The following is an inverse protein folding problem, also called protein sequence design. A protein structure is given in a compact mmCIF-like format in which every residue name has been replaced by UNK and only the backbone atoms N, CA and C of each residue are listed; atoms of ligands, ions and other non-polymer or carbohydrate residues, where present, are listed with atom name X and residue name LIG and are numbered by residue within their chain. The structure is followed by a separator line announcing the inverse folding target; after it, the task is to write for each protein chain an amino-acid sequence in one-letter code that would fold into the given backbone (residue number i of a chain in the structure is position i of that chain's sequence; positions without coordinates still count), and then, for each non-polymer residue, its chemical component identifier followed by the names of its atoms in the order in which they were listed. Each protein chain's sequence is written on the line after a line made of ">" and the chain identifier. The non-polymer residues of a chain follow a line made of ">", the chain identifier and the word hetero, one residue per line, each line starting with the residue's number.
data_IF_914212423541
#
_entry.id   IF_914212423541
#
_cell.length_a   1.000
_cell.length_b   1.000
_cell.length_c   1.000
_cell.angle_alpha   90.00
_cell.angle_beta   90.00
_cell.angle_gamma   90.00
#
_symmetry.space_group_name_H-M   'P 1'
#
loop_
_entity.id
_entity.type
_entity.pdbx_description
1 polymer ?
#
# COMPACT_ATOMS: atom_id res chain seq x y z
N UNK A 1 18.38 31.98 17.26
CA UNK A 1 17.71 30.92 16.93
C UNK A 1 16.13 31.25 17.63
N UNK A 2 14.83 30.77 17.25
CA UNK A 2 13.37 30.81 17.16
C UNK A 2 13.62 29.57 18.50
N UNK A 3 12.82 29.83 19.56
CA UNK A 3 12.69 29.46 20.63
C UNK A 3 12.34 27.98 20.38
N UNK A 4 12.64 26.75 20.17
CA UNK A 4 11.85 25.43 19.98
C UNK A 4 11.39 24.86 20.92
N UNK A 5 9.73 24.86 19.89
CA UNK A 5 8.64 24.70 20.80
C UNK A 5 8.92 23.18 21.70
N UNK A 6 8.18 23.23 22.80
CA UNK A 6 8.27 22.13 24.20
C UNK A 6 7.30 20.84 23.04
N UNK A 7 8.25 20.07 23.38
CA UNK A 7 7.56 18.68 23.03
C UNK A 7 6.32 18.43 23.60
N UNK A 8 5.74 18.10 24.80
CA UNK A 8 4.65 18.50 25.44
C UNK A 8 3.50 19.42 25.08
N UNK A 9 4.04 20.42 24.17
CA UNK A 9 3.10 21.69 24.27
C UNK A 9 2.78 20.71 22.25
N UNK A 10 3.47 19.97 21.52
CA UNK A 10 3.06 19.61 20.38
C UNK A 10 1.91 18.48 20.31
N UNK A 11 2.22 17.71 21.74
CA UNK A 11 1.81 16.12 21.92
C UNK A 11 0.23 16.32 22.41
N UNK A 12 0.20 17.97 23.09
CA UNK A 12 -1.27 18.46 23.92
C UNK A 12 -2.28 18.92 22.89
N UNK A 13 -1.47 19.84 21.24
CA UNK A 13 -2.09 20.28 20.72
C UNK A 13 -2.88 18.87 19.75
N UNK A 14 -1.79 17.95 19.70
CA UNK A 14 -2.64 16.64 18.74
C UNK A 14 -3.79 16.15 19.67
N UNK A 15 -4.06 15.97 21.09
CA UNK A 15 -4.97 15.78 21.67
C UNK A 15 -5.62 16.57 22.10
N UNK A 16 -5.65 17.73 22.20
CA UNK A 16 -7.04 18.86 21.76
C UNK A 16 -7.66 18.88 20.39
N UNK A 17 -6.66 18.19 18.96
CA UNK A 17 -7.39 17.97 17.96
C UNK A 17 -7.57 16.41 18.03
N UNK A 18 -7.88 15.62 18.74
CA UNK A 18 -8.14 14.24 18.52
C UNK A 18 -9.47 14.16 17.92
N UNK A 19 -10.38 14.32 18.93
CA UNK A 19 -11.77 14.21 18.66
C UNK A 19 -12.04 15.21 17.24
N UNK A 20 -11.87 15.27 16.70
CA UNK A 20 -11.98 16.19 14.90
C UNK A 20 -11.44 15.20 14.53
N UNK A 21 -9.79 14.68 14.33
CA UNK A 21 -9.33 13.58 13.59
C UNK A 21 -10.47 12.23 13.75
N UNK A 22 -10.83 12.18 14.76
CA UNK A 22 -11.73 10.71 14.31
C UNK A 22 -13.20 10.78 13.99
N UNK A 23 -13.36 12.23 14.05
CA UNK A 23 -14.64 12.37 13.14
C UNK A 23 -14.12 12.22 11.70
N UNK A 24 -13.32 13.33 11.29
CA UNK A 24 -12.85 12.91 9.97
C UNK A 24 -12.65 12.09 8.99
N UNK A 25 -11.56 11.17 10.14
CA UNK A 25 -11.87 9.60 10.23
C UNK A 25 -13.18 9.02 9.69
N UNK A 26 -14.43 9.25 10.74
CA UNK A 26 -14.81 8.16 10.09
C UNK A 26 -15.36 8.65 9.05
N UNK A 27 -15.77 10.03 8.49
CA UNK A 27 -16.18 10.62 7.13
C UNK A 27 -15.38 10.13 6.24
N UNK A 28 -14.48 10.03 6.77
CA UNK A 28 -13.55 9.40 5.40
C UNK A 28 -13.47 7.85 5.03
N UNK A 29 -13.73 7.08 6.28
CA UNK A 29 -14.16 5.40 5.84
C UNK A 29 -15.14 5.55 5.44
N UNK A 30 -16.56 6.17 5.69
CA UNK A 30 -17.72 6.00 4.85
C UNK A 30 -17.64 5.93 3.33
N UNK A 31 -16.64 6.54 2.67
CA UNK A 31 -16.27 6.48 1.25
C UNK A 31 -15.78 4.89 0.88
N UNK A 32 -16.81 4.37 0.18
CA UNK A 32 -16.10 2.92 -0.43
C UNK A 32 -15.28 3.04 -1.64
N UNK A 33 -14.24 3.90 -1.63
CA UNK A 33 -13.37 4.27 -1.94
C UNK A 33 -12.20 2.98 -2.96
N UNK A 34 -12.91 1.70 -3.62
CA UNK A 34 -12.44 0.70 -4.08
C UNK A 34 -12.09 0.72 -5.05
N UNK A 35 -11.60 0.27 -5.74
CA UNK A 35 -10.54 0.32 -7.22
C UNK A 35 -11.30 0.71 -8.38
N UNK A 36 -10.97 1.91 -9.04
CA UNK A 36 -12.16 2.82 -9.83
C UNK A 36 -13.26 3.48 -9.13
N UNK A 37 -13.44 3.42 -8.11
CA UNK A 37 -14.54 4.46 -7.04
C UNK A 37 -14.08 5.61 -6.09
N UNK A 38 -12.66 6.02 -6.47
CA UNK A 38 -12.01 6.45 -5.33
C UNK A 38 -12.27 7.90 -5.31
N UNK A 39 -12.99 8.55 -6.53
CA UNK A 39 -12.83 10.41 -6.95
C UNK A 39 -13.72 10.78 -5.62
N UNK A 40 -14.49 10.10 -4.84
CA UNK A 40 -15.71 11.32 -4.41
C UNK A 40 -14.40 10.85 -2.58
N UNK A 41 -13.91 9.88 -2.43
CA UNK A 41 -13.14 9.93 -0.88
C UNK A 41 -11.92 11.23 -1.90
N UNK A 42 -11.41 11.12 -2.62
CA UNK A 42 -10.34 12.12 -3.30
C UNK A 42 -10.71 13.43 -3.40
N UNK A 43 -12.13 14.02 -3.61
CA UNK A 43 -12.60 14.82 -3.44
C UNK A 43 -12.91 15.20 -2.12
N UNK A 44 -12.98 14.44 -1.07
CA UNK A 44 -13.13 14.85 0.26
C UNK A 44 -12.20 15.37 0.46
N UNK A 45 -10.84 14.77 0.15
CA UNK A 45 -9.65 14.74 0.83
C UNK A 45 -9.08 16.09 0.20
N UNK A 46 -9.48 16.55 -1.08
CA UNK A 46 -8.78 17.71 -1.48
C UNK A 46 -9.60 18.75 -0.74
N UNK A 47 -10.89 19.22 -0.55
CA UNK A 47 -11.60 19.99 0.45
C UNK A 47 -10.67 20.05 1.51
N UNK A 48 -10.68 18.84 2.15
CA UNK A 48 -10.40 19.04 3.72
C UNK A 48 -8.80 19.97 3.45
N UNK A 49 -7.91 19.32 2.60
CA UNK A 49 -6.60 20.23 2.56
C UNK A 49 -6.98 21.70 1.88
N UNK A 50 -7.85 21.60 0.97
CA UNK A 50 -8.09 23.36 0.81
C UNK A 50 -8.57 24.12 2.03
N UNK A 51 -9.76 23.61 2.95
CA UNK A 51 -9.67 24.75 4.00
C UNK A 51 -9.02 24.35 4.82
N UNK A 52 -7.48 23.69 4.83
CA UNK A 52 -6.57 23.71 5.71
C UNK A 52 -5.82 25.19 5.45
N UNK A 53 -5.98 25.20 4.23
CA UNK A 53 -5.50 26.22 3.49
C UNK A 53 -3.94 25.94 2.85
N UNK A 54 -3.77 24.88 2.12
CA UNK A 54 -2.81 24.31 1.49
C UNK A 54 -3.25 24.46 -0.03
N UNK A 55 -2.04 24.52 -1.16
CA UNK A 55 -2.33 24.79 -2.34
C UNK A 55 -2.53 22.97 -2.94
N UNK A 56 -3.59 22.86 -3.91
CA UNK A 56 -4.14 21.36 -3.94
C UNK A 56 -4.33 21.44 -5.37
N UNK A 57 -3.17 20.43 -5.56
CA UNK A 57 -3.56 19.77 -7.01
C UNK A 57 -3.75 18.53 -7.47
N UNK A 58 -4.89 18.15 -8.19
CA UNK A 58 -5.38 17.13 -8.40
C UNK A 58 -5.33 16.66 -9.84
N UNK A 59 -5.45 15.76 -10.29
CA UNK A 59 -5.11 15.27 -11.43
C UNK A 59 -5.26 13.85 -11.81
N UNK A 60 -6.10 13.42 -13.02
CA UNK A 60 -5.67 12.15 -13.38
C UNK A 60 -4.67 11.63 -13.61
N UNK A 61 -4.41 10.08 -13.30
CA UNK A 61 -2.84 9.61 -13.44
C UNK A 61 -3.19 8.86 -14.66
N UNK A 62 -2.38 9.55 -15.67
CA UNK A 62 -2.06 9.34 -17.02
C UNK A 62 -1.17 7.48 -17.60
N UNK A 63 -1.65 7.08 -17.53
CA UNK A 63 -0.85 5.78 -18.30
C UNK A 63 -0.20 5.49 -19.14
N UNK A 64 -0.01 6.45 -19.76
CA UNK A 64 0.84 6.37 -21.39
C UNK A 64 1.34 7.19 -21.36
N UNK A 65 1.91 8.11 -19.93
CA UNK A 65 2.64 9.37 -19.13
C UNK A 65 3.84 8.46 -18.48
N UNK A 66 3.35 7.51 -17.76
CA UNK A 66 3.71 6.45 -17.13
C UNK A 66 4.66 4.99 -17.41
N UNK A 67 3.75 4.57 -18.32
CA UNK A 67 4.09 3.31 -18.64
C UNK A 67 5.43 2.53 -18.91
N UNK A 68 6.40 3.78 -19.47
CA UNK A 68 7.55 3.26 -19.90
C UNK A 68 8.42 3.77 -18.99
N UNK A 69 8.18 3.85 -17.40
CA UNK A 69 8.96 4.37 -16.24
C UNK A 69 9.05 2.98 -15.28
N UNK A 70 10.80 3.22 -14.95
CA UNK A 70 10.57 2.24 -14.11
C UNK A 70 9.55 2.19 -12.65
N UNK A 71 9.18 0.98 -12.37
CA UNK A 71 8.26 0.87 -11.43
C UNK A 71 7.38 0.56 -11.82
N UNK A 72 6.48 0.93 -13.09
CA UNK A 72 5.54 0.98 -13.58
C UNK A 72 4.56 -0.52 -13.37
N UNK A 73 3.62 -0.84 -13.02
CA UNK A 73 2.60 -1.99 -13.17
C UNK A 73 1.78 -1.98 -14.44
N UNK A 74 1.44 -2.93 -14.79
CA UNK A 74 0.92 -2.63 -15.85
C UNK A 74 -0.74 -3.02 -15.30
N UNK A 75 -1.63 -2.02 -16.09
CA UNK A 75 -2.97 -1.97 -15.98
C UNK A 75 -3.84 -2.89 -16.38
N UNK A 76 -5.38 -3.22 -15.91
CA UNK A 76 -5.93 -4.13 -16.06
C UNK A 76 -7.61 -3.41 -16.27
N UNK A 77 -7.47 -2.35 -15.99
CA UNK A 77 -9.19 -1.58 -15.39
C UNK A 77 -8.47 -0.08 -16.11
N UNK A 78 -9.91 0.71 -16.29
CA UNK A 78 -9.78 1.71 -16.50
C UNK A 78 -9.39 2.75 -15.61
N UNK A 79 -8.62 3.88 -15.72
CA UNK A 79 -7.93 4.75 -15.34
C UNK A 79 -9.47 6.20 -15.09
N UNK A 80 -10.34 6.01 -15.79
CA UNK A 80 -10.90 7.68 -15.98
C UNK A 80 -11.21 8.38 -14.54
N UNK A 81 -11.26 7.57 -13.69
CA UNK A 81 -11.57 8.15 -12.24
C UNK A 81 -10.32 8.01 -11.59
N UNK A 82 -9.38 7.52 -11.82
CA UNK A 82 -7.99 7.18 -10.85
C UNK A 82 -7.30 8.66 -10.70
N UNK A 83 -7.57 9.41 -9.96
CA UNK A 83 -6.91 11.04 -9.23
C UNK A 83 -6.63 11.09 -8.20
N UNK A 84 -5.42 11.38 -8.48
CA UNK A 84 -4.40 11.65 -7.13
C UNK A 84 -4.17 13.29 -6.67
N UNK A 85 -4.65 13.56 -5.47
CA UNK A 85 -4.62 14.47 -4.60
C UNK A 85 -3.29 14.60 -3.52
N UNK A 86 -2.25 16.16 -4.09
CA UNK A 86 -1.45 16.39 -3.49
C UNK A 86 -1.80 17.91 -2.63
N UNK A 87 -1.52 18.52 -1.32
CA UNK A 87 -2.03 19.18 -1.28
C UNK A 87 0.15 19.97 -0.98
N UNK A 88 0.15 21.05 -1.12
CA UNK A 88 1.65 21.59 -0.87
C UNK A 88 1.60 22.48 0.45
N UNK A 89 2.31 22.11 1.32
CA UNK A 89 2.89 23.45 2.41
C UNK A 89 4.20 24.01 1.56
N UNK A 90 4.10 25.25 1.34
CA UNK A 90 5.40 26.15 1.07
C UNK A 90 6.25 26.97 2.35
N UNK A 91 7.05 26.93 2.42
CA UNK A 91 7.25 27.82 3.73
C UNK A 91 7.98 28.91 3.46
N UNK A 92 7.84 29.72 3.78
CA UNK A 92 8.14 31.05 4.08
C UNK A 92 10.00 31.18 3.79
N UNK A 93 10.24 30.84 4.67
CA UNK A 93 11.75 30.60 4.77
C UNK A 93 12.05 29.50 4.29
N UNK A 94 12.71 28.55 3.74
CA UNK A 94 13.06 27.13 3.05
C UNK A 94 14.44 27.33 4.08
N UNK A 95 14.36 26.53 5.64
CA UNK A 95 15.40 26.50 6.05
C UNK A 95 15.49 25.00 6.61
N UNK A 96 14.73 24.23 6.82
CA UNK A 96 14.28 22.98 7.25
C UNK A 96 14.88 21.65 5.85
N UNK A 97 14.32 20.55 6.08
CA UNK A 97 14.66 19.50 4.96
C UNK A 97 12.92 19.05 4.73
N UNK A 98 12.48 19.08 3.28
CA UNK A 98 11.89 18.63 3.02
C UNK A 98 10.88 17.20 3.36
N UNK A 99 9.28 17.35 2.99
CA UNK A 99 8.80 15.94 3.40
C UNK A 99 7.66 15.61 2.46
N UNK A 100 7.72 14.36 1.89
CA UNK A 100 6.45 14.18 1.40
C UNK A 100 5.86 13.20 2.66
N UNK A 101 4.63 13.06 2.89
CA UNK A 101 3.55 12.82 3.71
C UNK A 101 2.60 11.82 2.54
N UNK A 102 2.90 10.47 2.38
CA UNK A 102 2.24 9.61 0.93
C UNK A 102 1.35 8.78 2.29
N UNK A 103 0.35 8.44 1.56
CA UNK A 103 -0.90 7.57 1.58
C UNK A 103 -1.60 7.36 1.07
N UNK A 104 -2.10 5.95 0.93
CA UNK A 104 -3.62 5.72 -0.51
C UNK A 104 -4.73 5.69 -0.10
N UNK A 105 -5.54 6.13 -0.57
CA UNK A 105 -6.87 6.38 -0.75
C UNK A 105 -7.59 4.99 -1.26
N UNK A 106 -7.65 4.42 -1.88
CA UNK A 106 -8.12 3.04 -2.63
C UNK A 106 -8.16 1.92 -0.78
N UNK A 107 -9.15 1.34 -1.08
CA UNK A 107 -8.82 -0.19 -0.37
C UNK A 107 -9.56 -1.33 -1.38
N UNK A 108 -8.78 -2.41 -0.66
CA UNK A 108 -9.16 -3.99 -1.21
C UNK A 108 -10.92 -3.68 -1.10
N UNK A 109 -11.63 -4.96 -2.34
CA UNK A 109 -12.69 -5.25 -1.75
C UNK A 109 -13.47 -5.71 -0.62
N UNK A 110 -14.39 -5.54 -0.35
CA UNK A 110 -15.14 -6.07 1.03
C UNK A 110 -15.11 -7.81 1.08
N UNK A 111 -15.14 -8.25 -0.04
CA UNK A 111 -15.86 -9.54 -0.54
C UNK A 111 -17.36 -9.93 -0.15
N UNK A 112 -17.98 -10.80 0.59
CA UNK A 112 -19.43 -11.11 0.75
C UNK A 112 -19.43 -10.32 1.94
N UNK A 113 -20.77 -9.82 1.64
CA UNK A 113 -20.96 -8.56 3.05
C UNK A 113 -22.02 -9.01 4.15
N UNK A 114 -22.39 -10.86 3.97
CA UNK A 114 -22.69 -11.41 4.84
C UNK A 114 -21.85 -11.82 5.76
N UNK A 115 -20.84 -11.68 5.47
CA UNK A 115 -19.41 -12.22 6.45
C UNK A 115 -19.44 -10.90 7.34
N UNK A 116 -19.76 -10.22 6.90
CA UNK A 116 -19.21 -8.71 7.90
C UNK A 116 -20.30 -8.91 9.80
N UNK A 117 -19.96 -8.79 10.39
CA UNK A 117 -20.65 -8.09 11.56
C UNK A 117 -21.00 -6.86 11.78
N UNK A 118 -20.47 -5.95 11.19
CA UNK A 118 -20.47 -4.43 10.38
C UNK A 118 -20.70 -3.94 9.19
N UNK A 119 -21.31 -2.93 8.55
CA UNK A 119 -21.53 -2.84 7.59
C UNK A 119 -19.89 -2.04 7.24
N UNK A 120 -18.95 -2.49 6.01
CA UNK A 120 -17.45 -2.01 5.99
C UNK A 120 -17.84 -0.31 5.63
N UNK A 121 -18.28 -0.03 5.23
CA UNK A 121 -18.78 1.37 5.23
C UNK A 121 -19.60 2.76 6.07
N UNK A 122 -20.26 1.86 7.21
CA UNK A 122 -21.08 2.89 8.34
C UNK A 122 -19.45 2.52 9.23
N UNK A 123 -18.98 3.41 9.61
CA UNK A 123 -17.69 3.28 10.65
C UNK A 123 -18.21 3.16 12.03
N UNK A 124 -18.13 2.11 12.93
CA UNK A 124 -18.54 1.97 14.26
C UNK A 124 -17.64 2.67 15.28
N UNK A 125 -17.23 2.98 16.30
CA UNK A 125 -16.49 3.00 17.52
C UNK A 125 -16.75 2.56 18.88
N UNK A 126 -16.12 1.01 19.17
CA UNK A 126 -15.97 0.19 20.03
C UNK A 126 -15.14 -0.33 20.65
N UNK A 127 -14.95 -0.13 22.01
CA UNK A 127 -13.69 -0.24 23.11
C UNK A 127 -12.66 0.11 22.70
N UNK A 128 -12.59 1.81 22.06
CA UNK A 128 -11.08 2.56 21.57
C UNK A 128 -10.86 1.94 19.94
N UNK A 129 -11.40 0.88 19.09
CA UNK A 129 -11.61 0.81 18.24
C UNK A 129 -12.21 1.26 16.88
N UNK A 130 -12.26 1.77 15.97
CA UNK A 130 -13.04 2.25 15.28
C UNK A 130 -12.67 0.93 13.68
N UNK A 131 -14.12 0.50 13.43
CA UNK A 131 -14.41 -0.63 12.56
C UNK A 131 -14.99 -0.01 11.30
N UNK A 132 -13.78 -0.69 9.91
CA UNK A 132 -14.38 -0.22 8.89
C UNK A 132 -13.57 -0.41 7.74
N UNK A 133 -13.85 -0.63 6.67
CA UNK A 133 -12.78 -0.98 5.42
C UNK A 133 -12.22 0.22 5.48
N UNK A 134 -10.52 0.00 5.11
CA UNK A 134 -10.09 0.83 5.31
C UNK A 134 -9.80 2.25 5.95
N UNK A 135 -10.15 1.31 7.53
CA UNK A 135 -9.99 2.65 8.79
C UNK A 135 -8.64 1.96 8.96
N UNK A 136 -8.03 1.02 9.18
CA UNK A 136 -6.79 0.64 9.47
C UNK A 136 -5.99 1.01 8.09
N UNK A 137 -6.27 0.47 6.96
CA UNK A 137 -5.41 0.51 5.48
C UNK A 137 -5.90 1.02 4.82
N UNK A 138 -5.67 2.61 4.74
CA UNK A 138 -4.65 3.36 5.18
C UNK A 138 -5.04 4.75 5.52
N UNK A 139 -7.23 4.70 5.65
CA UNK A 139 -7.03 6.30 5.71
C UNK A 139 -6.78 6.41 7.75
N UNK A 140 -6.56 5.93 8.24
CA UNK A 140 -6.48 6.31 9.56
C UNK A 140 -4.78 6.89 9.43
N UNK A 141 -3.49 6.83 8.60
CA UNK A 141 -2.44 6.94 8.07
C UNK A 141 -2.78 8.41 7.61
N UNK A 142 -3.57 8.75 6.35
CA UNK A 142 -3.97 9.91 5.90
C UNK A 142 -4.38 11.04 7.09
N UNK A 143 -5.45 10.71 8.07
CA UNK A 143 -5.46 11.38 8.71
C UNK A 143 -4.74 11.64 9.70
N UNK A 144 -3.81 11.02 10.06
CA UNK A 144 -2.62 11.23 11.12
C UNK A 144 -2.01 12.09 10.61
N UNK A 145 -1.25 12.21 9.09
CA UNK A 145 -0.09 13.65 8.17
C UNK A 145 -1.01 14.61 8.44
N UNK A 146 -2.61 14.83 8.12
CA UNK A 146 -2.96 16.07 8.39
C UNK A 146 -3.50 16.77 9.46
N UNK A 147 -3.62 15.68 10.54
CA UNK A 147 -3.92 16.44 11.60
C UNK A 147 -2.31 16.74 13.08
N UNK A 148 -1.28 16.23 11.83
CA UNK A 148 -0.25 16.31 12.70
C UNK A 148 -0.17 18.03 12.09
N UNK A 149 -0.33 18.10 10.84
CA UNK A 149 0.69 19.76 10.38
C UNK A 149 -0.91 20.43 11.32
N UNK A 150 -1.96 20.17 11.33
CA UNK A 150 -3.05 21.17 11.91
C UNK A 150 -2.80 20.98 13.29
N UNK A 151 -2.52 20.41 14.08
CA UNK A 151 -1.66 20.31 15.60
C UNK A 151 -0.78 21.31 15.65
N UNK A 152 0.65 21.17 14.40
CA UNK A 152 1.14 22.66 14.91
C UNK A 152 1.02 23.75 14.33
N UNK A 153 0.53 23.75 13.46
CA UNK A 153 -0.79 24.90 13.03
C UNK A 153 -1.66 25.81 14.40
N UNK A 154 -2.28 24.89 15.24
CA UNK A 154 -3.12 25.45 16.31
C UNK A 154 -2.09 26.03 17.55
N UNK A 155 -0.64 25.58 16.82
CA UNK A 155 0.05 26.64 18.10
C UNK A 155 0.68 27.84 17.29
N UNK A 156 0.60 28.16 16.46
CA UNK A 156 1.00 29.42 15.08
C UNK A 156 2.01 29.13 15.41
N UNK A 157 2.55 27.94 14.69
CA UNK A 157 3.86 27.30 14.02
C UNK A 157 2.98 26.35 12.55
N UNK A 158 4.38 26.69 11.08
CA UNK A 158 3.94 25.61 10.10
C UNK A 158 5.68 24.82 10.01
N UNK A 159 5.84 24.07 9.08
CA UNK A 159 7.09 23.67 8.71
C UNK A 159 7.89 24.70 7.77
N UNK A 160 9.39 24.74 8.30
CA UNK A 160 9.93 25.96 7.74
C UNK A 160 10.91 24.99 6.47
N UNK A 161 9.78 23.86 5.65
CA UNK A 161 10.46 23.39 4.64
C UNK A 161 8.97 23.21 3.61
N UNK A 162 9.15 22.85 2.71
CA UNK A 162 8.37 22.21 1.58
C UNK A 162 7.72 20.99 2.43
N UNK A 163 6.24 20.50 2.30
CA UNK A 163 5.49 19.83 3.26
C UNK A 163 4.37 19.02 2.03
N UNK A 164 4.53 17.96 1.35
CA UNK A 164 3.96 17.44 0.50
C UNK A 164 3.13 15.97 1.25
N UNK A 165 1.61 16.85 1.00
CA UNK A 165 0.57 15.93 1.82
C UNK A 165 0.27 14.92 -0.04
N UNK A 166 0.46 13.67 0.03
CA UNK A 166 0.17 13.01 -1.10
C UNK A 166 -1.39 11.51 -0.50
N UNK A 167 -1.97 12.34 -1.41
CA UNK A 167 -3.13 10.95 -1.24
C UNK A 167 -3.22 10.57 -2.89
N UNK A 168 -3.23 9.00 -3.11
CA UNK A 168 -2.62 8.75 -4.18
C UNK A 168 -3.84 7.39 -4.07
N UNK A 169 -3.78 6.72 -5.47
CA UNK A 169 -4.83 5.96 -5.99
C UNK A 169 -3.57 4.62 -6.08
N UNK A 170 -4.48 3.44 -6.39
CA UNK A 170 -4.11 2.05 -7.21
C UNK A 170 -3.17 1.79 -5.65
N UNK A 171 -2.67 2.11 -4.87
CA UNK A 171 -1.60 1.46 -3.55
C UNK A 171 -1.66 -0.26 -3.78
N UNK A 172 -2.93 -0.81 -3.42
CA UNK A 172 -3.62 -2.05 -3.36
C UNK A 172 -3.29 -2.74 -4.30
N UNK A 173 -2.59 -2.26 -5.66
CA UNK A 173 -3.23 -3.09 -7.02
C UNK A 173 -1.78 -2.77 -8.13
N UNK A 174 -1.32 -1.98 -8.24
CA UNK A 174 0.01 -1.10 -9.04
C UNK A 174 0.98 -0.68 -8.33
N UNK A 175 0.36 0.31 -7.28
CA UNK A 175 1.18 1.28 -6.81
C UNK A 175 1.33 2.67 -7.93
N UNK A 176 0.69 2.42 -8.97
CA UNK A 176 0.76 3.66 -9.95
C UNK A 176 0.75 4.85 -9.51
N UNK A 177 0.16 5.14 -8.81
CA UNK A 177 -0.63 6.67 -7.90
C UNK A 177 0.54 7.35 -7.50
N UNK A 178 1.42 6.45 -7.00
CA UNK A 178 2.78 7.58 -6.24
C UNK A 178 3.78 7.47 -7.61
N UNK A 179 3.78 6.48 -8.42
CA UNK A 179 4.91 6.22 -9.63
C UNK A 179 4.55 7.68 -10.78
N UNK A 180 2.96 8.41 -10.43
CA UNK A 180 2.35 9.53 -10.93
C UNK A 180 2.87 10.54 -10.26
N UNK A 181 2.71 10.71 -8.97
CA UNK A 181 3.36 11.47 -7.90
C UNK A 181 5.47 12.05 -8.36
N UNK A 182 5.89 11.45 -8.59
CA UNK A 182 7.29 10.84 -8.45
C UNK A 182 7.37 11.59 -10.26
N UNK A 183 6.51 11.53 -11.61
CA UNK A 183 6.51 11.91 -12.48
C UNK A 183 6.11 12.74 -12.75
N UNK A 184 4.66 13.69 -11.82
CA UNK A 184 4.53 14.86 -12.01
C UNK A 184 6.12 15.87 -11.22
N UNK A 185 6.97 15.36 -10.31
CA UNK A 185 7.82 16.49 -10.36
C UNK A 185 7.80 16.62 -8.83
N UNK A 186 7.58 15.45 -8.04
CA UNK A 186 7.26 15.64 -6.70
C UNK A 186 8.57 15.03 -5.56
N UNK A 187 8.77 15.79 -5.19
CA UNK A 187 10.49 15.39 -4.23
C UNK A 187 10.94 16.25 -3.34
N UNK A 188 11.07 15.23 -1.95
CA UNK A 188 11.44 15.52 -0.93
C UNK A 188 13.30 14.77 -0.64
N UNK A 189 13.48 15.10 0.99
CA UNK A 189 14.61 14.69 1.20
C UNK A 189 14.22 13.61 2.01
N UNK A 190 13.19 13.24 2.23
CA UNK A 190 12.62 12.05 2.88
C UNK A 190 10.88 11.94 2.40
N UNK A 191 10.50 10.61 3.16
CA UNK A 191 9.04 10.27 3.00
C UNK A 191 8.62 9.41 4.03
N UNK A 192 7.58 9.69 4.33
CA UNK A 192 6.94 9.24 5.39
C UNK A 192 5.50 8.65 5.13
N UNK A 193 5.18 7.22 5.32
CA UNK A 193 3.66 6.76 4.86
C UNK A 193 3.26 5.79 6.26
N UNK A 194 2.24 6.67 6.79
CA UNK A 194 1.76 5.87 8.05
C UNK A 194 0.54 4.72 7.91
N UNK A 195 1.87 3.77 6.66
CA UNK A 195 0.86 2.05 6.66
C UNK A 195 0.99 1.81 8.33
N UNK A 196 -0.29 0.56 8.21
CA UNK A 196 -0.90 -0.07 9.57
C UNK A 196 0.23 -0.83 9.59
N UNK A 197 1.28 -1.05 9.57
CA UNK A 197 2.33 -1.99 9.86
C UNK A 197 2.75 -2.09 11.51
N UNK A 198 1.95 -1.55 12.48
CA UNK A 198 2.26 -1.74 13.86
C UNK A 198 3.46 -0.06 13.98
N UNK A 199 3.73 0.68 14.98
CA UNK A 199 4.62 1.97 15.61
C UNK A 199 5.76 1.37 15.18
N UNK A 200 6.55 0.72 14.88
CA UNK A 200 7.41 -0.39 14.70
C UNK A 200 8.54 0.48 13.25
N UNK A 201 9.56 0.73 13.02
CA UNK A 201 10.19 0.85 11.37
C UNK A 201 10.28 -0.42 10.77
N UNK A 202 9.99 -0.50 9.53
CA UNK A 202 10.06 -0.94 8.43
C UNK A 202 11.04 -1.17 7.56
N UNK A 203 12.04 -2.37 7.83
CA UNK A 203 13.37 -2.23 7.32
C UNK A 203 13.40 -2.62 6.02
N UNK A 204 12.80 -3.38 5.87
CA UNK A 204 12.53 -4.17 4.36
C UNK A 204 11.38 -5.23 4.03
N UNK A 205 10.90 -4.85 3.01
CA UNK A 205 10.01 -5.20 2.11
C UNK A 205 9.77 -6.25 0.53
N UNK A 206 9.11 -7.23 0.53
CA UNK A 206 9.01 -7.94 -0.77
C UNK A 206 8.10 -7.19 -1.93
N UNK A 207 9.10 -7.53 -3.19
CA UNK A 207 8.16 -7.13 -4.29
C UNK A 207 6.89 -8.21 -4.50
N UNK A 208 5.73 -7.39 -4.70
CA UNK A 208 5.04 -8.46 -5.75
C UNK A 208 4.62 -8.66 -6.90
N UNK A 209 4.09 -9.93 -7.19
CA UNK A 209 3.70 -10.10 -9.00
C UNK A 209 2.65 -10.53 -9.11
N UNK A 210 2.03 -9.74 -10.14
CA UNK A 210 0.48 -10.34 -10.05
C UNK A 210 0.11 -10.80 -11.18
N UNK A 211 -0.07 -12.04 -11.57
CA UNK A 211 -0.36 -12.89 -13.40
C UNK A 211 -2.19 -13.16 -13.09
N UNK A 212 -2.33 -13.87 -14.39
CA UNK A 212 -3.03 -14.12 -14.35
C UNK A 212 -2.54 -15.56 -15.62
N UNK A 213 -3.14 -16.72 -15.38
CA UNK A 213 -2.78 -17.77 -16.06
C UNK A 213 -4.71 -18.46 -16.94
N UNK A 214 -4.51 -18.46 -18.16
CA UNK A 214 -5.76 -18.95 -18.47
C UNK A 214 -5.43 -20.31 -19.10
N UNK A 215 -6.41 -21.04 -19.14
CA UNK A 215 -6.40 -22.94 -19.57
C UNK A 215 -7.55 -23.39 -19.99
N UNK A 216 -7.11 -23.55 -21.67
CA UNK A 216 -7.94 -24.00 -22.06
C UNK A 216 -8.76 -25.44 -22.14
N UNK A 217 -9.58 -26.22 -22.57
CA UNK A 217 -9.72 -27.08 -22.17
C UNK A 217 -10.37 -27.82 -23.42
N UNK A 218 -10.89 -28.69 -22.99
CA UNK A 218 -11.95 -29.92 -24.42
C UNK A 218 -12.76 -30.70 -24.40
N UNK A 219 -14.57 -29.50 -24.31
CA UNK A 219 -15.33 -29.27 -23.74
C UNK A 219 -16.05 -31.11 -24.23
N UNK A 220 -16.66 -31.72 -23.52
CA UNK A 220 -17.21 -33.17 -24.17
C UNK A 220 -18.30 -33.40 -23.12
N UNK A 221 -19.31 -34.26 -23.22
CA UNK A 221 -20.62 -34.45 -22.61
C UNK A 221 -19.55 -35.49 -21.41
N UNK A 222 -19.73 -34.71 -20.06
CA UNK A 222 -19.43 -35.58 -19.24
C UNK A 222 -19.23 -37.01 -18.59
N UNK A 223 -19.64 -38.01 -19.07
CA UNK A 223 -20.19 -39.40 -19.45
C UNK A 223 -18.81 -39.55 -20.04
N UNK A 224 -18.02 -39.26 -20.94
CA UNK A 224 -17.05 -39.92 -21.87
C UNK A 224 -17.56 -40.67 -22.61
N UNK A 225 -19.26 -40.81 -23.14
CA UNK A 225 -19.91 -41.34 -24.20
C UNK A 225 -19.13 -41.41 -25.05
N UNK A 226 -18.65 -40.18 -25.75
CA UNK A 226 -18.41 -39.79 -27.36
C UNK A 226 -16.83 -39.46 -27.15
N UNK A 227 -16.46 -38.79 -25.90
CA UNK A 227 -14.97 -38.65 -26.19
C UNK A 227 -14.67 -38.64 -24.79
N UNK A 228 -13.40 -38.43 -24.09
CA UNK A 228 -13.10 -38.25 -22.25
C UNK A 228 -13.09 -36.81 -22.52
N UNK A 229 -12.64 -35.99 -23.43
CA UNK A 229 -12.28 -34.57 -23.30
C UNK A 229 -10.93 -34.07 -22.21
N UNK A 230 -10.75 -33.20 -22.13
CA UNK A 230 -9.83 -32.60 -21.19
C UNK A 230 -10.45 -31.44 -20.22
N UNK A 231 -10.85 -31.65 -18.97
CA UNK A 231 -11.25 -30.77 -18.48
C UNK A 231 -10.00 -29.52 -17.88
N UNK A 232 -10.68 -28.16 -17.92
CA UNK A 232 -9.75 -27.18 -18.39
C UNK A 232 -9.69 -27.35 -16.46
N UNK A 233 -10.47 -27.02 -15.41
CA UNK A 233 -10.14 -26.94 -14.20
C UNK A 233 -8.80 -27.77 -13.59
N UNK A 234 -8.94 -29.51 -14.26
CA UNK A 234 -8.01 -30.27 -13.76
C UNK A 234 -6.68 -30.06 -14.06
N UNK A 235 -6.88 -29.46 -15.43
CA UNK A 235 -5.75 -29.03 -15.99
C UNK A 235 -4.58 -27.63 -15.34
N UNK A 236 -5.67 -26.85 -15.10
CA UNK A 236 -5.33 -25.23 -13.90
C UNK A 236 -4.62 -25.96 -12.76
N UNK A 237 -5.07 -26.86 -12.28
CA UNK A 237 -4.20 -27.51 -11.26
C UNK A 237 -3.45 -28.03 -10.87
N UNK A 238 -3.01 -28.64 -12.28
CA UNK A 238 -1.24 -29.05 -12.28
C UNK A 238 -0.34 -27.84 -12.53
N UNK A 239 -0.98 -26.78 -13.46
CA UNK A 239 -0.08 -25.60 -13.21
C UNK A 239 0.37 -24.56 -11.29
N UNK A 240 -1.13 -24.73 -11.12
CA UNK A 240 -1.28 -24.27 -9.69
C UNK A 240 -0.25 -24.70 -8.70
N UNK A 241 -0.15 -26.56 -8.94
CA UNK A 241 0.63 -27.15 -8.07
C UNK A 241 2.18 -27.13 -8.53
N UNK A 242 2.58 -26.99 -9.75
CA UNK A 242 4.23 -26.84 -10.36
C UNK A 242 4.75 -25.12 -9.37
N UNK A 243 3.27 -24.32 -9.44
CA UNK A 243 3.75 -23.06 -9.07
C UNK A 243 3.59 -23.11 -7.30
N UNK A 244 3.05 -23.81 -6.73
CA UNK A 244 3.08 -24.05 -4.99
C UNK A 244 4.68 -24.69 -5.16
N UNK A 245 5.20 -25.92 -5.56
CA UNK A 245 5.93 -26.30 -5.45
C UNK A 245 7.64 -25.39 -5.81
N UNK A 246 7.68 -23.87 -6.74
CA UNK A 246 8.43 -23.14 -7.05
C UNK A 246 8.49 -22.39 -5.54
N UNK A 247 7.25 -22.12 -4.84
CA UNK A 247 6.89 -21.42 -3.67
C UNK A 247 8.16 -22.09 -2.14
N UNK A 248 8.13 -23.58 -2.88
CA UNK A 248 8.91 -23.78 -1.62
C UNK A 248 10.44 -23.74 -2.09
N UNK A 249 11.13 -23.66 -3.20
CA UNK A 249 12.18 -23.52 -3.83
C UNK A 249 12.66 -21.96 -4.04
N UNK A 250 11.44 -20.92 -4.18
CA UNK A 250 12.39 -19.40 -3.25
C UNK A 250 12.28 -19.03 -2.15
N UNK A 251 11.34 -19.84 -1.33
CA UNK A 251 11.04 -19.75 0.40
C UNK A 251 12.48 -20.55 0.84
N UNK A 252 13.08 -21.31 0.34
CA UNK A 252 14.78 -22.10 0.89
C UNK A 252 15.64 -20.72 0.56
N UNK A 253 15.49 -20.06 -0.73
CA UNK A 253 16.50 -18.71 -0.59
C UNK A 253 16.77 -18.01 0.52
N UNK A 254 15.77 -17.85 1.24
CA UNK A 254 15.98 -16.55 2.55
C UNK A 254 16.86 -16.86 3.07
N UNK A 255 17.50 -18.14 3.56
CA UNK A 255 18.66 -18.64 4.19
C UNK A 255 20.23 -17.18 3.56
N UNK A 256 20.11 -17.29 2.48
CA UNK A 256 20.78 -16.46 2.15
C UNK A 256 20.28 -14.44 1.87
N UNK A 257 19.76 -14.00 2.23
CA UNK A 257 18.38 -12.80 2.60
C UNK A 257 19.06 -12.33 3.89
N UNK A 258 20.02 -11.55 3.87
CA UNK A 258 20.36 -10.39 5.19
C UNK A 258 19.17 -10.48 6.11
N UNK A 259 16.95 -9.68 5.33
CA UNK A 259 16.63 -9.26 5.85
C UNK A 259 15.70 -10.46 6.67
N UNK A 260 15.55 -11.40 5.71
CA UNK A 260 14.42 -12.09 5.94
C UNK A 260 15.08 -13.65 6.25
N UNK A 261 16.46 -13.99 6.31
CA UNK A 261 16.91 -15.07 6.83
C UNK A 261 15.86 -15.81 8.27
N UNK A 262 15.27 -15.24 9.16
CA UNK A 262 14.66 -15.09 10.49
C UNK A 262 13.27 -15.42 10.21
N UNK A 263 12.97 -14.88 8.71
CA UNK A 263 11.47 -14.66 8.31
C UNK A 263 10.60 -16.06 8.16
N UNK A 264 9.67 -16.80 9.30
CA UNK A 264 9.18 -17.98 8.74
C UNK A 264 8.75 -18.37 7.45
N UNK A 265 8.06 -17.32 6.64
CA UNK A 265 7.62 -17.96 5.69
C UNK A 265 7.59 -16.17 4.31
N UNK A 266 8.12 -15.80 4.16
CA UNK A 266 8.93 -14.47 3.83
C UNK A 266 7.68 -14.30 2.20
N UNK A 267 8.06 -15.65 1.56
CA UNK A 267 7.42 -15.34 -0.06
C UNK A 267 6.44 -16.49 0.18
N UNK A 268 5.38 -16.07 -0.17
CA UNK A 268 3.59 -16.27 -0.43
C UNK A 268 3.32 -16.50 -2.05
N UNK A 269 2.92 -17.82 -2.48
CA UNK A 269 2.20 -17.86 -3.57
C UNK A 269 0.80 -18.11 -3.15
N UNK A 270 -0.03 -16.62 -3.64
CA UNK A 270 -1.14 -17.09 -2.92
C UNK A 270 -2.40 -16.81 -4.34
N UNK A 271 -2.84 -18.14 -4.58
CA UNK A 271 -3.83 -18.23 -5.42
C UNK A 271 -5.13 -17.35 -5.30
N UNK A 272 -5.15 -16.10 -5.61
CA UNK A 272 -6.58 -14.76 -5.08
C UNK A 272 -7.85 -15.22 -5.72
N UNK A 273 -7.82 -15.71 -7.16
CA UNK A 273 -9.07 -15.81 -7.99
C UNK A 273 -8.67 -17.07 -9.04
N UNK A 274 -10.05 -17.78 -8.99
CA UNK A 274 -10.11 -18.80 -9.81
C UNK A 274 -11.91 -19.19 -9.84
N UNK A 275 -11.87 -18.84 -11.60
CA UNK A 275 -13.13 -19.41 -12.36
C UNK A 275 -12.90 -20.09 -13.75
N UNK A 276 -13.83 -21.18 -13.64
CA UNK A 276 -14.04 -22.27 -14.73
C UNK A 276 -15.20 -23.21 -14.64
N UNK A 277 -15.62 -23.68 -15.91
CA UNK A 277 -16.83 -23.94 -16.02
C UNK A 277 -18.12 -23.35 -16.06
N UNK A 278 -18.56 -24.76 -16.97
CA UNK A 278 -20.00 -24.12 -17.60
C UNK A 278 -21.38 -24.28 -16.72
N UNK A 279 -21.08 -25.85 -16.82
CA UNK A 279 -22.18 -26.51 -16.64
C UNK A 279 -21.75 -28.02 -16.30
N UNK A 280 -22.52 -28.38 -15.01
CA UNK A 280 -22.18 -29.84 -14.14
C UNK A 280 -21.92 -30.93 -14.71
N UNK A 281 -22.86 -31.37 -15.86
CA UNK A 281 -22.50 -32.07 -16.90
C UNK A 281 -21.72 -32.04 -18.18
N UNK A 282 -20.98 -30.91 -18.59
CA UNK A 282 -20.08 -30.68 -19.20
C UNK A 282 -18.57 -30.44 -18.80
N UNK A 283 -17.45 -30.96 -19.30
CA UNK A 283 -16.54 -31.13 -19.36
C UNK A 283 -15.92 -29.54 -19.48
N UNK A 284 -15.20 -28.77 -18.48
CA UNK A 284 -14.79 -27.84 -18.52
C UNK A 284 -14.10 -27.37 -20.27
N UNK A 285 -14.72 -26.26 -20.57
CA UNK A 285 -13.59 -25.69 -21.83
C UNK A 285 -12.81 -24.82 -21.35
N UNK A 286 -12.80 -23.92 -19.78
CA UNK A 286 -11.63 -23.20 -19.76
C UNK A 286 -11.83 -22.61 -18.48
N UNK A 287 -10.78 -22.81 -17.63
CA UNK A 287 -10.33 -22.09 -16.06
C UNK A 287 -9.26 -21.25 -16.48
N UNK A 288 -9.89 -19.96 -15.51
CA UNK A 288 -8.98 -18.66 -15.07
C UNK A 288 -8.25 -19.12 -13.69
N UNK A 289 -7.35 -18.44 -13.56
CA UNK A 289 -6.87 -17.91 -11.85
C UNK A 289 -5.85 -16.97 -11.97
N UNK A 290 -5.70 -16.36 -10.98
CA UNK A 290 -4.64 -15.16 -10.85
C UNK A 290 -4.34 -15.45 -9.13
N UNK A 291 -2.62 -15.07 -9.31
CA UNK A 291 -2.12 -15.63 -8.53
C UNK A 291 -1.11 -14.03 -8.09
N UNK A 292 -0.63 -13.69 -6.92
CA UNK A 292 0.24 -13.09 -6.02
C UNK A 292 1.32 -13.27 -5.88
N UNK A 293 2.29 -13.91 -6.10
CA UNK A 293 3.99 -14.06 -5.88
C UNK A 293 4.49 -13.05 -5.00
N UNK A 294 5.44 -12.84 -4.22
CA UNK A 294 6.42 -12.49 -3.74
C UNK A 294 7.96 -12.37 -4.01
N UNK A 295 8.79 -11.38 -4.26
CA UNK A 295 10.23 -11.32 -4.41
C UNK A 295 10.89 -10.70 -3.63
N UNK A 296 12.18 -10.98 -3.14
CA UNK A 296 13.45 -10.58 -2.16
C UNK A 296 14.05 -9.17 -2.91
N UNK A 297 13.97 -8.40 -1.50
CA UNK A 297 14.66 -7.29 -2.46
C UNK A 297 15.98 -7.32 -2.77
N UNK A 298 16.03 -6.70 -4.36
CA UNK A 298 17.21 -7.12 -5.05
C UNK A 298 17.10 -8.11 -5.94
N UNK A 299 16.38 -8.70 -5.89
CA UNK A 299 15.17 -9.54 -7.07
C UNK A 299 15.14 -8.80 -8.63
N UNK A 300 15.90 -9.06 -9.23
CA UNK A 300 15.52 -8.67 -10.62
C UNK A 300 14.21 -9.26 -11.44
N UNK A 301 13.08 -8.26 -11.55
CA UNK A 301 11.77 -8.75 -11.85
C UNK A 301 12.12 -9.43 -13.11
N UNK A 302 13.11 -9.32 -13.85
CA UNK A 302 13.22 -10.36 -14.87
C UNK A 302 13.78 -11.38 -15.14
N UNK A 303 14.52 -11.92 -14.19
CA UNK A 303 15.06 -13.03 -13.49
C UNK A 303 13.96 -13.98 -12.97
N UNK A 304 12.85 -12.91 -11.85
CA UNK A 304 11.64 -13.45 -11.55
C UNK A 304 10.37 -13.98 -12.44
N UNK A 305 10.49 -13.15 -13.69
CA UNK A 305 9.24 -13.37 -14.32
C UNK A 305 9.47 -14.78 -15.12
N UNK A 306 11.12 -14.61 -15.62
CA UNK A 306 11.66 -16.10 -16.17
C UNK A 306 11.40 -17.64 -15.97
N UNK A 307 11.41 -17.47 -14.45
CA UNK A 307 11.91 -18.59 -13.51
C UNK A 307 10.00 -19.08 -13.15
N UNK A 308 9.16 -17.89 -13.35
CA UNK A 308 7.63 -18.49 -13.31
C UNK A 308 7.16 -18.83 -14.45
N UNK A 309 7.23 -18.08 -15.67
CA UNK A 309 7.29 -18.12 -16.87
C UNK A 309 7.91 -19.99 -17.17
N UNK A 310 8.90 -20.22 -16.89
CA UNK A 310 9.51 -21.25 -17.47
C UNK A 310 8.63 -22.76 -16.39
N UNK A 311 8.38 -22.13 -15.43
CA UNK A 311 7.70 -23.04 -14.51
C UNK A 311 6.53 -24.00 -14.92
N UNK A 312 5.53 -23.20 -15.40
CA UNK A 312 4.27 -22.77 -16.19
C UNK A 312 4.82 -24.21 -17.01
N UNK A 313 5.89 -23.84 -18.49
CA UNK A 313 5.74 -24.11 -19.46
C UNK A 313 6.54 -25.51 -19.24
N UNK A 314 7.34 -25.59 -18.27
CA UNK A 314 7.45 -27.43 -17.80
C UNK A 314 6.83 -28.40 -17.39
N UNK A 315 5.51 -27.48 -16.34
CA UNK A 315 4.36 -28.23 -16.21
C UNK A 315 3.59 -28.74 -17.13
N UNK A 316 3.50 -27.74 -18.22
CA UNK A 316 2.22 -27.54 -19.47
C UNK A 316 3.25 -28.64 -20.23
N UNK A 317 4.69 -28.59 -20.56
CA UNK A 317 5.06 -29.79 -21.57
C UNK A 317 5.23 -30.96 -20.55
N UNK A 318 4.92 -30.87 -19.42
CA UNK A 318 4.61 -32.53 -18.76
C UNK A 318 3.39 -33.36 -18.82
N UNK A 319 2.28 -32.46 -19.25
CA UNK A 319 1.05 -33.11 -19.46
C UNK A 319 0.89 -32.80 -20.96
N UNK A 320 0.30 -34.45 -21.38
CA UNK A 320 0.24 -34.65 -22.80
C UNK A 320 -1.08 -33.72 -23.35
N UNK A 321 -1.69 -33.06 -22.10
CA UNK A 321 -2.96 -32.01 -23.44
C UNK A 321 -2.24 -30.85 -23.63
N UNK A 322 -1.87 -30.23 -22.22
CA UNK A 322 -1.21 -28.86 -22.21
C UNK A 322 0.09 -28.50 -23.18
N UNK A 323 0.98 -29.65 -23.55
CA UNK A 323 2.17 -29.54 -24.27
C UNK A 323 1.25 -29.36 -25.45
N UNK A 324 0.61 -30.21 -26.16
CA UNK A 324 0.16 -29.27 -27.18
C UNK A 324 -1.30 -27.96 -27.10
N UNK A 325 -1.44 -27.32 -26.33
CA UNK A 325 -2.46 -26.47 -25.69
C UNK A 325 -1.89 -25.68 -24.34
N UNK A 326 -0.54 -24.93 -24.65
CA UNK A 326 -0.36 -24.47 -23.52
C UNK A 326 -1.23 -23.18 -22.99
N UNK A 327 -0.92 -23.07 -21.68
CA UNK A 327 -1.59 -22.11 -20.93
C UNK A 327 -1.54 -20.47 -21.62
N UNK A 328 -1.92 -19.52 -21.16
CA UNK A 328 -1.51 -18.27 -21.32
C UNK A 328 -1.75 -17.30 -20.14
N UNK A 329 -0.48 -16.82 -20.06
CA UNK A 329 0.08 -15.97 -18.93
C UNK A 329 0.02 -14.56 -19.22
N UNK A 330 -0.81 -13.82 -18.75
CA UNK A 330 -0.88 -12.33 -18.86
C UNK A 330 -0.21 -11.86 -17.07
N UNK A 331 -0.09 -10.76 -17.02
CA UNK A 331 0.03 -10.05 -16.06
C UNK A 331 -0.47 -8.60 -15.69
N UNK A 332 -0.74 -8.71 -14.81
CA UNK A 332 -2.38 -7.64 -14.91
C UNK A 332 -2.35 -7.15 -13.29
N UNK A 333 -1.30 -6.57 -12.80
CA UNK A 333 -1.29 -5.77 -11.60
C UNK A 333 0.34 -5.96 -11.23
N UNK A 334 0.49 -5.74 -9.78
CA UNK A 334 1.99 -5.50 -9.24
C UNK A 334 2.93 -6.19 -10.09
N UNK A 335 3.78 -4.98 -10.62
CA UNK A 335 5.47 -5.68 -11.10
C UNK A 335 6.32 -4.88 -10.15
N UNK A 336 6.34 -5.19 -8.80
CA UNK A 336 7.11 -4.44 -7.95
C UNK A 336 8.34 -4.93 -7.72
N UNK A 337 9.26 -4.71 -7.45
CA UNK A 337 10.70 -4.63 -6.45
C UNK A 337 10.41 -4.93 -4.81
N UNK A 338 11.12 -5.44 -4.34
CA UNK A 338 11.52 -5.15 -3.03
C UNK A 338 11.96 -4.28 -2.57
N UNK A 339 11.68 -3.72 -1.67
CA UNK A 339 12.73 -2.73 -0.90
C UNK A 339 13.27 -2.64 0.48
N UNK A 340 14.54 -2.03 0.52
CA UNK A 340 15.56 -1.52 2.01
C UNK A 340 15.55 -0.51 2.26
N UNK A 341 15.17 -0.37 3.53
CA UNK A 341 15.41 1.52 3.71
C UNK A 341 17.36 1.12 3.87
N UNK A 342 17.74 1.96 3.61
CA UNK A 342 19.17 2.89 3.62
C UNK A 342 19.37 4.07 3.26
N UNK A 343 20.65 4.25 4.03
CA UNK A 343 21.16 5.69 3.99
C UNK A 343 19.53 6.25 4.57
N UNK A 344 19.32 6.00 5.81
CA UNK A 344 18.18 6.86 6.54
C UNK A 344 18.39 7.41 7.85
N UNK A 345 19.78 7.18 8.35
CA UNK A 345 20.27 7.45 9.48
C UNK A 345 19.84 8.78 9.98
N UNK A 346 19.79 9.79 9.59
CA UNK A 346 19.29 10.96 10.23
C UNK A 346 17.82 10.89 10.19
N UNK A 347 17.10 10.86 9.40
CA UNK A 347 15.96 10.75 9.74
C UNK A 347 15.00 9.31 10.17
N UNK A 348 15.59 8.59 10.14
CA UNK A 348 15.58 6.98 11.58
C UNK A 348 16.18 8.02 13.32
N UNK A 349 16.96 8.63 13.26
CA UNK A 349 17.58 9.09 14.30
C UNK A 349 16.18 10.44 14.77
N UNK A 350 15.62 10.90 13.88
CA UNK A 350 14.30 12.16 14.24
C UNK A 350 13.08 11.25 14.99
N UNK A 351 13.30 9.97 13.94
CA UNK A 351 12.04 8.66 14.46
C UNK A 351 12.04 8.49 15.65
N UNK A 352 13.27 8.10 15.89
CA UNK A 352 13.64 7.13 17.16
C UNK A 352 13.39 7.83 18.26
N UNK A 353 13.77 9.36 17.94
CA UNK A 353 13.41 10.17 18.98
C UNK A 353 11.87 11.03 19.45
N UNK A 354 11.53 10.56 18.62
CA UNK A 354 9.95 11.12 18.26
C UNK A 354 9.36 10.13 19.08
N UNK A 355 9.24 8.82 18.62
CA UNK A 355 8.40 7.41 19.08
C UNK A 355 9.16 7.18 20.69
N UNK A 356 10.42 7.90 20.76
CA UNK A 356 10.73 7.09 22.64
C UNK A 356 9.92 8.42 23.31
N UNK A 357 9.45 9.83 22.72
CA UNK A 357 8.69 10.85 23.33
C UNK A 357 7.28 10.18 23.84
N UNK A 358 6.77 9.43 22.67
CA UNK A 358 5.57 8.97 22.62
C UNK A 358 4.90 8.21 23.13
N UNK A 359 6.05 7.24 23.47
CA UNK A 359 5.63 6.12 23.28
C UNK A 359 6.06 5.36 24.55
N UNK A 360 7.21 6.15 24.95
CA UNK A 360 7.82 5.80 26.14
C UNK A 360 8.86 4.37 26.35
N UNK A 361 8.89 3.85 25.03
CA UNK A 361 10.01 2.80 24.53
C UNK A 361 10.89 2.87 23.60
N UNK A 362 12.00 2.19 23.49
CA UNK A 362 12.67 2.20 22.05
C UNK A 362 11.92 1.73 21.15
N UNK A 363 12.27 2.36 19.62
CA UNK A 363 11.79 2.05 18.19
C UNK A 363 12.04 0.66 17.82
N UNK A 364 11.44 0.05 17.80
CA UNK A 364 11.38 -1.33 17.14
C UNK A 364 11.37 -1.47 15.95
N UNK A 365 12.16 -2.47 15.03
CA UNK A 365 12.35 -2.94 13.65
C UNK A 365 11.46 -4.02 13.34
N UNK A 366 10.96 -3.79 11.97
CA UNK A 366 10.27 -5.37 11.74
C UNK A 366 10.71 -5.53 9.79
N UNK A 367 10.36 -6.47 9.02
CA UNK A 367 10.81 -6.87 7.68
C UNK A 367 9.04 -7.06 7.44
N UNK A 368 8.54 -6.74 6.34
CA UNK A 368 7.10 -7.62 5.92
C UNK A 368 6.85 -8.25 4.23
N UNK A 369 6.09 -9.13 4.47
CA UNK A 369 6.01 -9.94 3.28
C UNK A 369 4.34 -9.30 2.13
N UNK A 370 4.69 -7.67 3.13
CA UNK A 370 3.77 -7.04 2.29
C UNK A 370 4.57 -6.13 1.37
N UNK A 371 3.90 -5.00 0.68
CA UNK A 371 4.39 -3.84 0.05
C UNK A 371 3.75 -2.37 0.07
N UNK A 372 4.91 -1.46 -0.09
CA UNK A 372 3.86 -0.60 0.70
C UNK A 372 4.33 0.78 -1.02
N UNK A 373 4.24 2.20 -1.06
CA UNK A 373 4.91 2.81 -2.01
C UNK A 373 6.48 3.00 -1.62
N UNK A 374 6.60 2.63 -0.45
CA UNK A 374 7.97 3.14 0.15
C UNK A 374 9.10 2.95 -1.10
N UNK A 375 8.77 1.79 -1.94
CA UNK A 375 9.64 1.28 -2.91
C UNK A 375 9.64 2.64 -4.26
N UNK A 376 8.96 3.32 -4.22
CA UNK A 376 8.70 4.34 -5.31
C UNK A 376 9.98 5.31 -4.89
N UNK A 377 9.86 6.08 -3.71
CA UNK A 377 10.86 6.85 -3.09
C UNK A 377 12.38 6.11 -3.34
N UNK A 378 12.19 5.38 -2.29
CA UNK A 378 13.92 4.56 -2.16
C UNK A 378 14.24 4.03 -3.54
N UNK A 379 14.04 3.53 -4.26
CA UNK A 379 14.11 3.15 -5.43
C UNK A 379 14.39 4.17 -6.99
N UNK A 380 13.32 4.76 -7.11
CA UNK A 380 13.07 5.71 -8.59
C UNK A 380 13.84 6.94 -8.24
N UNK A 381 13.54 7.51 -6.99
CA UNK A 381 13.89 9.16 -6.51
C UNK A 381 15.08 9.40 -5.70
N UNK A 382 15.94 8.35 -5.32
CA UNK A 382 17.07 8.30 -4.45
C UNK A 382 16.53 9.37 -2.98
N UNK A 383 14.85 9.14 -2.47
CA UNK A 383 14.24 9.38 -1.52
C UNK A 383 13.77 8.39 -0.23
N UNK A 384 15.09 8.46 0.89
CA UNK A 384 14.25 7.50 2.54
C UNK A 384 13.31 7.37 2.43
N UNK A 385 12.85 6.27 2.76
CA UNK A 385 11.19 6.21 2.89
C UNK A 385 10.94 5.67 4.47
N UNK A 386 10.24 6.19 5.44
CA UNK A 386 9.84 5.31 6.50
C UNK A 386 8.43 4.98 6.19
N UNK A 387 8.35 3.49 7.03
CA UNK A 387 7.11 3.42 7.05
C UNK A 387 6.88 2.90 8.52
N UNK A 388 5.99 3.19 8.87
CA UNK A 388 5.67 3.14 10.37
C UNK A 388 4.07 3.93 10.59
N UNK A 389 3.54 3.22 10.99
CA UNK A 389 2.01 3.74 10.98
C UNK A 389 1.30 2.98 12.41
N UNK A 390 -0.23 3.13 12.53
CA UNK A 390 -1.16 2.67 13.61
C UNK A 390 -1.41 1.35 14.25
N UNK A 391 -1.81 0.56 15.07
CA UNK A 391 -1.97 -0.72 15.17
C UNK A 391 -3.51 -1.02 14.47
N UNK A 392 -3.35 -1.97 13.74
CA UNK A 392 -5.05 -2.97 12.55
C UNK A 392 -4.90 -3.63 13.07
N UNK A 393 -6.21 -4.01 13.24
CA UNK A 393 -6.40 -5.81 13.13
C UNK A 393 -7.29 -6.45 11.78
N UNK A 394 -7.04 -7.13 11.01
CA UNK A 394 -7.79 -7.66 9.73
C UNK A 394 -7.63 -6.89 8.82
N UNK A 395 -6.88 -6.27 8.14
CA UNK A 395 -6.29 -5.31 6.98
C UNK A 395 -6.78 -7.03 6.24
N UNK A 396 -7.42 -6.08 4.79
CA UNK A 396 -7.62 -6.53 3.93
C UNK A 396 -8.87 -7.99 4.70
N UNK A 397 -8.91 -8.38 5.61
CA UNK A 397 -10.34 -9.31 6.05
C UNK A 397 -11.64 -8.40 6.33
N UNK A 398 -12.24 -9.51 6.86
CA UNK A 398 -13.58 -9.35 7.35
C UNK A 398 -13.51 -7.91 8.74
N UNK A 399 -14.04 -7.11 8.72
CA UNK A 399 -14.35 -6.39 10.33
C UNK A 399 -13.06 -6.01 10.66
N UNK A 400 -12.55 -5.31 9.61
CA UNK A 400 -10.95 -4.84 9.76
C UNK A 400 -11.33 -3.40 10.80
N UNK A 401 -10.05 -3.20 11.18
CA UNK A 401 -10.09 -1.91 12.89
C UNK A 401 -9.04 -1.43 12.86
N UNK A 402 -8.68 -0.15 13.42
CA UNK A 402 -7.90 0.73 14.16
C UNK A 402 -8.17 0.61 15.27
N UNK A 403 -6.87 0.74 16.20
CA UNK A 403 -6.79 1.32 17.37
C UNK A 403 -6.41 2.84 17.51
N UNK A 404 -7.95 3.23 17.97
CA UNK A 404 -7.65 5.27 17.58
C UNK A 404 -6.39 5.49 18.89
N UNK A 405 -6.00 5.26 20.01
CA UNK A 405 -5.10 5.12 20.62
C UNK A 405 -3.89 5.29 20.08
N UNK A 406 -3.56 4.26 19.53
CA UNK A 406 -2.22 4.09 17.73
C UNK A 406 -2.60 5.25 17.45
N UNK A 407 -3.76 5.22 16.59
CA UNK A 407 -3.63 6.68 15.39
C UNK A 407 -3.08 7.89 16.59
N UNK A 408 -3.95 8.19 17.70
CA UNK A 408 -3.44 9.58 18.38
C UNK A 408 -1.87 9.16 18.59
N UNK A 409 -1.01 8.25 19.02
CA UNK A 409 0.50 8.82 19.18
C UNK A 409 0.79 8.46 18.12
N UNK A 410 1.03 7.89 16.69
CA UNK A 410 1.33 7.70 15.44
C UNK A 410 0.94 9.52 15.31
N UNK A 411 0.05 9.95 15.22
CA UNK A 411 -0.39 11.66 14.70
C UNK A 411 0.56 12.71 15.90
N UNK A 412 1.08 11.94 17.14
CA UNK A 412 1.93 12.99 17.86
C UNK A 412 3.36 12.52 17.44
N UNK A 413 3.48 11.23 17.02
CA UNK A 413 4.97 10.89 16.63
C UNK A 413 5.15 11.74 15.37
N UNK A 414 3.90 12.25 14.05
CA UNK A 414 4.70 12.48 13.30
C UNK A 414 4.39 13.95 13.47
N UNK A 415 3.83 14.27 14.29
CA UNK A 415 3.73 15.86 14.74
C UNK A 415 5.37 16.19 15.29
N UNK A 416 5.91 15.83 16.00
CA UNK A 416 7.13 16.04 16.17
C UNK A 416 8.52 15.44 15.37
N UNK A 417 8.07 14.94 14.50
CA UNK A 417 8.94 14.06 13.22
C UNK A 417 8.90 15.31 12.56
N UNK A 418 8.16 16.01 12.16
CA UNK A 418 7.89 17.18 11.00
C UNK A 418 8.74 18.36 11.67
N UNK A 419 8.10 18.85 12.89
CA UNK A 419 9.18 19.85 13.62
C UNK A 419 10.34 19.35 13.89
N UNK A 420 11.22 18.42 13.88
CA UNK A 420 12.50 17.91 13.81
C UNK A 420 13.38 18.01 12.75
N UNK A 421 12.62 17.23 11.74
CA UNK A 421 12.90 16.75 10.52
C UNK A 421 12.76 18.36 9.37
N UNK A 422 11.46 19.21 9.39
CA UNK A 422 11.35 20.04 8.79
C UNK A 422 11.84 21.47 9.51
N UNK A 423 12.14 21.67 10.74
CA UNK A 423 11.96 22.59 11.53
C UNK A 423 10.71 23.91 11.33
N UNK A 424 10.57 24.36 12.44
CA UNK A 424 9.40 25.53 12.40
C UNK A 424 9.35 26.84 12.44
N UNK A 425 8.74 26.95 11.66
CA UNK A 425 8.48 28.88 11.11
C UNK A 425 7.75 29.87 11.98
N UNK A 426 7.26 30.15 12.87
CA UNK A 426 6.09 31.12 13.19
C UNK A 426 4.81 31.63 11.80
N UNK A 427 3.77 31.25 11.90
CA UNK A 427 2.60 31.75 10.66
C UNK A 427 2.48 33.18 11.50
N UNK A 428 2.72 33.83 10.48
CA UNK A 428 2.62 34.96 10.70
C UNK A 428 0.67 35.92 11.02
N UNK A 429 1.02 36.22 12.09
CA UNK A 429 -1.13 36.97 12.21
C UNK A 429 -1.33 37.61 11.23
N UNK A 430 -2.24 37.19 10.19
CA UNK A 430 -2.96 38.02 9.53
C UNK A 430 -3.25 39.42 9.85
N UNK A 431 -2.92 40.41 8.95
CA UNK A 431 -3.01 42.15 9.65
C UNK A 431 -4.23 41.95 9.89
#
# INVERSE_FOLDING_TARGET
>A
MPERIADEAILRAVDDGFARQVAFLQDLVRFPSQRGEEHPAQSFMAAAYEADGYAVDIWRVDVDVIRDLPGFSPVAVSYDDAFNVVATHTPRNATGRSLILNGHIDVVPTGPLDRWVRDPYDPVIEDGWMHGRGAGDMKAGLSACLYALSALRSLGYQPAANVYLQSVVEEECTGNGALACLQRGYRADAAFIPEPLEPRLMRAQVGPIWFRVEVDGDPQHASGAFSAGANAIEKAFVIIQALKQLEIVWNARKVDDRHFHDHPHPIRFNLGKIEGGEWTSSVPARCVFEMRVATYPGQRLEDARAELEACIADAARADPFLANRPPKMTYNGFMAEGYVLEGADEMEAVLRRSHTAVWGEPLTEHVTSATTDARFFGLYADTPAIVYGPICRMPHGYDEAVDLDSVRKVTQTIALFIADWCGLEPIEAKP
#
